data_IF_531916223984
#
_entry.id   IF_531916223984
#
_cell.length_a   1.000
_cell.length_b   1.000
_cell.length_c   1.000
_cell.angle_alpha   90.00
_cell.angle_beta   90.00
_cell.angle_gamma   90.00
#
_symmetry.space_group_name_H-M   'P 1'
#
loop_
_entity.id
_entity.type
_entity.pdbx_description
1 polymer ?
#
# COMPACT_ATOMS: atom_id res chain seq x y z
N UNK A 1 -4.87 1.08 -12.91
CA UNK A 1 -4.85 1.21 -11.63
C UNK A 1 -3.86 2.35 -11.71
N UNK A 2 -3.42 3.01 -10.28
CA UNK A 2 -3.02 4.40 -10.28
C UNK A 2 -2.10 4.18 -8.53
N UNK A 3 -0.80 4.66 -9.13
CA UNK A 3 0.44 4.42 -7.96
C UNK A 3 0.10 3.23 -7.11
N UNK A 4 0.58 2.37 -7.62
CA UNK A 4 0.18 1.23 -6.68
C UNK A 4 0.69 -0.12 -7.39
N UNK A 5 1.31 -1.21 -6.91
CA UNK A 5 1.30 -2.47 -7.55
C UNK A 5 0.70 -3.28 -6.53
N UNK A 6 -0.36 -3.90 -6.80
CA UNK A 6 -1.50 -5.01 -5.95
C UNK A 6 -1.23 -5.86 -6.50
N UNK A 7 -0.57 -6.24 -7.76
CA UNK A 7 -0.10 -7.76 -7.56
C UNK A 7 0.98 -8.20 -6.93
N UNK A 8 1.72 -7.01 -5.52
CA UNK A 8 2.46 -7.67 -4.72
C UNK A 8 2.09 -7.31 -3.23
N UNK A 9 0.77 -6.32 -3.30
CA UNK A 9 0.52 -5.78 -2.23
C UNK A 9 -0.94 -6.25 -2.25
N UNK A 10 -1.75 -7.13 -3.00
CA UNK A 10 -2.83 -7.47 -2.07
C UNK A 10 -2.94 -9.08 -2.11
N UNK A 11 -3.81 -9.78 -1.56
CA UNK A 11 -4.05 -11.23 -1.27
C UNK A 11 -3.71 -11.89 -2.59
N UNK A 12 -3.55 -13.22 -2.83
CA UNK A 12 -3.45 -13.92 -3.91
C UNK A 12 -2.62 -13.36 -5.15
N UNK A 13 -1.50 -12.82 -4.83
CA UNK A 13 -0.63 -11.55 -6.10
C UNK A 13 -0.73 -12.57 -7.59
N UNK A 14 -0.57 -14.41 -7.29
CA UNK A 14 -0.66 -14.76 -9.00
C UNK A 14 -2.32 -14.74 -9.51
N UNK A 15 -3.18 -14.92 -8.90
CA UNK A 15 -4.28 -14.90 -9.80
C UNK A 15 -4.34 -13.61 -9.44
N UNK A 16 -4.34 -12.40 -9.15
CA UNK A 16 -4.20 -11.06 -9.82
C UNK A 16 -3.90 -11.27 -10.70
N UNK A 17 -2.32 -11.09 -10.91
CA UNK A 17 -1.37 -11.35 -11.89
C UNK A 17 -1.93 -11.96 -13.50
N UNK A 18 -2.98 -12.79 -12.99
CA UNK A 18 -3.30 -13.84 -14.37
C UNK A 18 -4.91 -13.50 -14.72
N UNK A 19 -5.33 -12.51 -13.48
CA UNK A 19 -6.51 -11.37 -13.90
C UNK A 19 -6.29 -10.95 -14.87
N UNK A 20 -5.30 -9.65 -14.36
CA UNK A 20 -4.98 -8.73 -15.47
C UNK A 20 -4.33 -8.87 -16.70
N UNK A 21 -3.87 -10.05 -17.30
CA UNK A 21 -3.42 -10.62 -18.10
C UNK A 21 -4.87 -11.07 -19.35
N UNK A 22 -5.70 -10.84 -18.48
CA UNK A 22 -7.15 -11.54 -19.14
C UNK A 22 -7.86 -9.89 -19.31
N UNK A 23 -7.29 -8.68 -19.36
CA UNK A 23 -8.09 -7.50 -19.72
C UNK A 23 -8.14 -7.20 -20.59
N UNK A 24 -9.26 -7.01 -21.55
CA UNK A 24 -9.55 -6.48 -22.97
C UNK A 24 -8.36 -4.83 -22.90
N UNK A 25 -8.19 -4.19 -21.50
CA UNK A 25 -7.61 -2.93 -22.27
C UNK A 25 -6.96 -2.69 -20.64
N UNK A 26 -6.11 -2.01 -20.51
CA UNK A 26 -5.89 -1.48 -19.46
C UNK A 26 -5.09 0.02 -19.17
N UNK A 27 -5.12 0.86 -18.35
CA UNK A 27 -4.69 1.77 -18.16
C UNK A 27 -4.18 1.89 -17.05
N UNK A 28 -2.38 2.36 -16.72
CA UNK A 28 -1.50 2.60 -15.38
C UNK A 28 -1.14 4.16 -15.75
N UNK A 29 -1.72 4.71 -14.13
CA UNK A 29 -0.80 5.82 -13.78
C UNK A 29 0.32 5.73 -12.85
N UNK A 30 1.53 5.40 -13.06
CA UNK A 30 2.68 5.09 -13.01
C UNK A 30 3.97 5.45 -13.57
N UNK A 31 4.62 5.99 -12.66
CA UNK A 31 6.31 6.02 -13.18
C UNK A 31 7.00 4.48 -13.93
N UNK A 32 6.71 3.60 -13.17
CA UNK A 32 7.48 2.51 -13.56
C UNK A 32 6.73 1.33 -14.18
N UNK A 33 7.17 0.13 -15.00
CA UNK A 33 6.68 -0.99 -15.64
C UNK A 33 7.36 -1.74 -14.56
N UNK A 34 6.20 -1.95 -13.38
CA UNK A 34 6.25 -3.01 -12.08
C UNK A 34 5.59 -4.23 -12.65
N UNK A 35 5.17 -4.95 -11.59
CA UNK A 35 4.70 -6.31 -11.65
C UNK A 35 3.55 -5.94 -11.81
N UNK A 36 2.55 -5.13 -11.47
CA UNK A 36 1.12 -4.66 -12.00
C UNK A 36 0.96 -3.81 -13.80
N UNK A 37 1.74 -3.39 -13.39
CA UNK A 37 1.80 -1.89 -14.74
C UNK A 37 2.24 -2.92 -16.20
N UNK A 38 3.15 -3.93 -15.77
CA UNK A 38 3.36 -4.90 -17.63
C UNK A 38 2.72 -5.12 -18.25
N UNK A 39 0.82 -4.95 -17.20
CA UNK A 39 0.56 -6.01 -18.01
C UNK A 39 -0.69 -4.59 -18.87
N UNK A 40 -0.36 -3.33 -18.70
CA UNK A 40 -1.10 -1.88 -19.08
C UNK A 40 -0.58 -1.48 -20.65
N UNK A 41 -1.80 -1.66 -21.51
CA UNK A 41 -1.33 -1.18 -22.74
C UNK A 41 -1.38 0.38 -23.09
N UNK A 42 -1.68 1.01 -21.80
CA UNK A 42 -1.30 2.80 -22.20
C UNK A 42 -0.66 2.88 -20.59
N UNK A 43 0.67 3.47 -20.41
CA UNK A 43 0.95 4.13 -18.73
C UNK A 43 1.28 5.73 -19.32
N UNK A 44 1.01 6.16 -18.38
CA UNK A 44 0.95 7.62 -18.23
C UNK A 44 1.96 7.85 -16.79
N UNK A 45 2.77 8.18 -17.14
CA UNK A 45 3.91 8.47 -15.96
C UNK A 45 3.52 9.75 -15.40
N UNK A 46 3.46 10.06 -14.35
CA UNK A 46 3.17 11.45 -13.17
C UNK A 46 4.59 12.08 -13.44
N UNK A 47 4.53 13.41 -12.81
CA UNK A 47 5.66 14.08 -13.04
C UNK A 47 6.45 13.65 -11.25
N UNK A 48 7.20 13.49 -11.10
CA UNK A 48 8.02 13.23 -9.88
C UNK A 48 7.27 13.94 -8.50
N UNK A 49 7.76 13.75 -7.37
CA UNK A 49 7.46 14.75 -6.00
C UNK A 49 8.33 15.90 -6.19
N UNK A 50 9.08 15.83 -6.56
CA UNK A 50 10.28 17.14 -6.24
C UNK A 50 10.05 18.10 -7.30
N UNK A 51 8.99 17.31 -8.59
CA UNK A 51 9.11 18.45 -9.46
C UNK A 51 7.70 18.88 -8.82
N UNK A 52 6.92 18.79 -8.28
CA UNK A 52 5.63 19.23 -7.61
C UNK A 52 5.37 20.13 -6.28
N UNK A 53 4.54 21.35 -6.47
CA UNK A 53 4.22 21.84 -5.58
C UNK A 53 3.28 20.60 -4.28
N UNK A 54 3.62 20.53 -2.91
CA UNK A 54 2.73 20.09 -1.82
C UNK A 54 2.27 20.51 -0.82
N UNK A 55 0.95 20.20 -0.35
CA UNK A 55 0.39 20.38 0.56
C UNK A 55 -0.24 19.93 1.61
N UNK A 56 0.03 19.47 2.49
CA UNK A 56 -0.58 17.94 3.28
C UNK A 56 -1.53 17.79 4.10
N UNK A 57 -2.93 17.74 3.31
CA UNK A 57 -3.88 17.76 4.22
C UNK A 57 -4.56 16.60 4.77
N UNK A 58 -3.87 15.20 4.45
CA UNK A 58 -4.35 14.13 5.16
C UNK A 58 -3.72 13.74 6.28
N UNK A 59 -1.90 13.57 6.89
CA UNK A 59 -1.42 13.13 7.57
C UNK A 59 -1.52 14.17 8.45
N UNK A 60 -1.64 15.47 8.23
CA UNK A 60 -0.71 16.63 8.78
C UNK A 60 -1.76 16.88 9.80
N UNK A 61 -3.09 15.99 9.72
CA UNK A 61 -4.08 16.20 11.18
C UNK A 61 -4.00 15.36 12.07
N UNK A 62 -2.54 14.35 11.78
CA UNK A 62 -2.02 13.61 13.09
C UNK A 62 -0.86 14.04 13.57
N UNK A 63 -0.20 15.28 13.45
CA UNK A 63 0.48 16.18 13.70
C UNK A 63 0.64 16.24 15.32
N UNK A 64 1.27 16.47 16.06
CA UNK A 64 1.23 16.71 17.38
C UNK A 64 1.31 17.99 17.93
N UNK A 65 1.30 18.75 17.27
CA UNK A 65 1.08 20.42 16.94
C UNK A 65 0.21 20.76 15.77
N UNK A 66 -0.42 21.83 16.02
CA UNK A 66 -1.43 22.97 14.49
C UNK A 66 -0.34 23.58 14.02
N UNK A 67 0.53 23.24 13.29
CA UNK A 67 1.50 23.52 11.87
C UNK A 67 0.34 23.86 10.84
N UNK A 68 0.96 24.96 9.93
CA UNK A 68 0.84 24.52 8.40
C UNK A 68 1.83 25.49 7.49
N UNK A 69 2.15 24.41 6.45
CA UNK A 69 3.13 24.84 5.46
C UNK A 69 2.59 24.31 4.15
N UNK A 70 3.24 25.24 3.24
CA UNK A 70 3.64 24.67 1.98
C UNK A 70 5.08 24.53 1.65
N UNK A 71 4.85 24.10 0.68
CA UNK A 71 6.35 23.27 -0.30
C UNK A 71 5.86 23.25 -1.43
N UNK A 72 6.92 23.98 -2.24
CA UNK A 72 6.76 24.71 -3.68
C UNK A 72 7.37 23.51 -4.17
N UNK A 73 7.89 23.26 -5.78
CA UNK A 73 8.09 22.44 -6.49
C UNK A 73 9.92 22.81 -6.00
N UNK A 74 10.60 21.81 -6.01
CA UNK A 74 11.97 21.73 -5.83
C UNK A 74 12.95 21.58 -7.48
N UNK A 75 12.28 21.10 -8.08
CA UNK A 75 12.82 21.15 -9.56
C UNK A 75 11.83 21.60 -10.51
N UNK A 76 12.02 21.97 -11.74
CA UNK A 76 10.88 22.35 -12.88
C UNK A 76 10.51 21.17 -13.28
N UNK A 77 9.21 21.02 -13.49
CA UNK A 77 8.57 20.14 -14.12
C UNK A 77 8.79 19.73 -15.80
N UNK A 78 9.86 19.04 -16.57
CA UNK A 78 9.31 19.23 -17.80
C UNK A 78 8.00 19.90 -18.25
N UNK A 79 8.05 20.32 -19.62
CA UNK A 79 6.85 20.67 -20.37
C UNK A 79 5.87 19.60 -20.75
N UNK A 80 6.89 18.32 -21.35
CA UNK A 80 5.99 17.11 -21.36
C UNK A 80 5.33 16.48 -20.46
N UNK A 81 5.72 16.88 -19.33
CA UNK A 81 5.05 16.11 -18.19
C UNK A 81 4.01 16.58 -17.66
N UNK A 82 3.24 15.89 -16.76
CA UNK A 82 1.72 15.49 -16.26
C UNK A 82 1.83 15.57 -15.14
N UNK A 83 1.27 16.14 -13.93
CA UNK A 83 1.22 16.15 -12.68
C UNK A 83 -0.36 14.91 -12.94
N UNK A 84 -0.76 13.93 -11.59
CA UNK A 84 -1.44 13.24 -11.51
C UNK A 84 -2.94 13.99 -11.84
N UNK A 85 -2.88 14.70 -11.05
CA UNK A 85 -4.34 15.82 -11.20
C UNK A 85 -4.51 16.30 -12.62
N UNK A 86 -3.67 16.36 -13.60
CA UNK A 86 -3.83 16.76 -15.20
C UNK A 86 -4.09 15.71 -15.49
N UNK A 87 -3.28 14.38 -15.39
CA UNK A 87 -4.02 13.44 -16.29
C UNK A 87 -5.44 13.13 -15.66
N UNK A 88 -5.82 13.39 -14.81
CA UNK A 88 -7.25 13.34 -14.07
C UNK A 88 -8.02 14.15 -15.10
N UNK A 89 -7.82 15.06 -14.70
CA UNK A 89 -8.25 16.38 -15.57
C UNK A 89 -8.35 15.94 -17.06
N UNK A 90 -7.56 15.84 -17.70
CA UNK A 90 -7.61 15.35 -19.42
C UNK A 90 -8.71 14.29 -19.62
N UNK A 91 -7.96 13.57 -18.90
CA UNK A 91 -9.18 12.61 -19.29
C UNK A 91 -10.52 12.51 -18.89
N UNK A 92 -10.96 13.02 -17.83
CA UNK A 92 -12.25 14.15 -17.03
C UNK A 92 -12.88 14.72 -18.46
N UNK A 93 -12.17 15.74 -18.86
CA UNK A 93 -12.36 16.94 -19.89
C UNK A 93 -12.64 16.01 -21.01
N UNK A 94 -11.83 14.67 -21.78
CA UNK A 94 -12.33 13.96 -22.37
C UNK A 94 -13.49 13.24 -22.57
N UNK A 95 -13.72 12.38 -21.60
CA UNK A 95 -15.23 11.76 -21.19
C UNK A 95 -15.83 13.10 -21.35
N UNK A 96 -16.10 14.12 -20.73
CA UNK A 96 -17.34 14.97 -20.78
C UNK A 96 -17.62 15.62 -22.20
N UNK A 97 -16.75 15.71 -23.05
CA UNK A 97 -16.31 16.08 -24.36
C UNK A 97 -17.83 15.45 -25.35
N UNK A 98 -17.68 13.97 -24.78
CA UNK A 98 -18.22 12.92 -25.36
C UNK A 98 -19.74 13.19 -25.07
N UNK A 99 -20.23 13.52 -23.87
CA UNK A 99 -21.37 13.88 -23.17
C UNK A 99 -22.05 14.16 -23.54
N UNK A 100 -23.58 14.30 -24.39
CA UNK A 100 -24.44 15.54 -24.65
C UNK A 100 -24.06 17.06 -23.71
N UNK A 101 -24.50 17.91 -24.33
CA UNK A 101 -24.60 19.23 -23.40
C UNK A 101 -25.63 19.00 -22.58
N UNK A 102 -25.63 19.64 -21.37
CA UNK A 102 -26.28 19.66 -20.28
C UNK A 102 -25.60 20.71 -19.41
N UNK A 103 -26.59 21.46 -18.33
CA UNK A 103 -25.77 22.32 -17.10
C UNK A 103 -24.69 21.69 -16.11
N UNK A 104 -25.76 19.95 -15.68
CA UNK A 104 -24.56 19.27 -15.25
C UNK A 104 -22.94 19.47 -15.78
N UNK A 105 -23.09 18.90 -17.26
CA UNK A 105 -21.84 19.26 -18.15
C UNK A 105 -20.92 20.29 -17.82
N UNK A 106 -21.38 21.54 -18.10
CA UNK A 106 -20.72 22.85 -17.99
C UNK A 106 -20.24 22.65 -15.87
N UNK A 107 -21.31 22.46 -15.29
CA UNK A 107 -20.34 22.63 -14.26
C UNK A 107 -19.55 21.45 -13.79
N UNK A 108 -19.46 20.30 -14.10
CA UNK A 108 -18.01 19.45 -13.91
C UNK A 108 -16.93 19.69 -14.82
N UNK A 109 -17.22 20.27 -15.94
CA UNK A 109 -15.95 20.86 -16.59
C UNK A 109 -15.42 22.28 -16.22
N UNK A 110 -16.13 23.19 -15.69
CA UNK A 110 -15.46 24.24 -14.86
C UNK A 110 -15.31 23.50 -13.19
N UNK A 111 -15.42 22.33 -12.38
CA UNK A 111 -15.01 22.12 -11.42
C UNK A 111 -13.35 21.53 -11.95
N UNK A 112 -13.61 20.44 -13.10
CA UNK A 112 -12.09 19.99 -13.64
C UNK A 112 -11.10 20.83 -14.12
N UNK A 113 -11.66 22.02 -14.37
CA UNK A 113 -10.72 23.50 -14.46
C UNK A 113 -9.86 24.35 -13.11
N UNK A 114 -10.23 23.65 -12.02
CA UNK A 114 -9.64 24.50 -10.80
C UNK A 114 -8.62 23.34 -9.93
N UNK A 115 -7.36 24.27 -10.50
CA UNK A 115 -6.23 23.59 -9.50
C UNK A 115 -6.43 23.58 -8.50
N UNK A 116 -5.52 22.01 -8.16
CA UNK A 116 -5.83 21.97 -6.54
C UNK A 116 -5.22 22.69 -5.81
N UNK A 117 -4.37 23.77 -6.13
CA UNK A 117 -3.85 24.62 -5.32
C UNK A 117 -4.63 25.94 -5.17
N UNK A 118 -5.96 26.35 -6.10
CA UNK A 118 -6.77 27.33 -5.75
C UNK A 118 -7.50 26.62 -4.69
N UNK A 119 -7.83 25.03 -4.82
CA UNK A 119 -8.76 24.75 -3.91
C UNK A 119 -8.08 24.63 -2.65
N UNK A 120 -6.88 24.39 -2.30
CA UNK A 120 -6.47 24.82 -1.06
C UNK A 120 -6.14 25.82 -0.80
N UNK A 121 -6.09 26.80 -1.48
CA UNK A 121 -6.14 28.72 -1.18
C UNK A 121 -7.41 29.14 -0.61
N UNK A 122 -8.52 28.66 -1.54
CA UNK A 122 -9.92 29.28 -0.78
C UNK A 122 -10.10 27.91 0.52
N UNK A 123 -9.70 27.11 0.43
CA UNK A 123 -9.97 25.98 2.41
C UNK A 123 -9.03 26.70 2.83
N UNK A 124 -7.78 27.21 2.71
CA UNK A 124 -6.98 28.13 3.93
C UNK A 124 -7.68 29.23 4.22
N UNK A 125 -8.18 30.28 3.28
CA UNK A 125 -9.38 31.36 3.75
C UNK A 125 -10.31 31.52 4.07
N UNK A 126 -11.18 30.33 4.20
CA UNK A 126 -12.39 30.00 4.74
C UNK A 126 -11.87 28.95 6.03
N UNK A 127 -10.88 28.59 6.61
CA UNK A 127 -10.55 27.66 7.50
C UNK A 127 -10.50 28.79 9.19
N UNK A 128 -10.02 27.81 9.69
CA UNK A 128 -10.54 29.22 11.20
C UNK A 128 -9.10 30.14 11.25
N UNK A 129 -8.11 29.53 10.70
CA UNK A 129 -6.85 30.05 10.66
C UNK A 129 -6.45 31.29 9.79
N UNK A 130 -7.67 31.84 8.83
CA UNK A 130 -7.60 32.74 7.93
C UNK A 130 -6.11 32.95 6.87
N UNK A 131 -5.73 31.58 6.71
CA UNK A 131 -4.42 31.43 6.10
C UNK A 131 -4.71 31.55 4.29
N UNK A 132 -3.40 31.88 3.87
CA UNK A 132 -3.85 31.59 2.25
C UNK A 132 -1.93 31.06 1.98
N UNK A 133 -2.30 30.19 0.80
CA UNK A 133 -0.90 29.68 0.04
C UNK A 133 -0.01 30.66 0.17
N UNK A 134 -0.12 32.09 -0.92
CA UNK A 134 0.46 33.38 -0.55
C UNK A 134 1.19 33.78 1.29
N UNK A 135 0.56 33.28 2.28
CA UNK A 135 0.80 33.65 3.27
C UNK A 135 1.93 32.33 4.05
N UNK A 136 1.68 31.13 3.90
CA UNK A 136 2.39 30.36 3.83
C UNK A 136 3.63 29.94 3.02
N UNK A 137 3.97 30.56 1.48
CA UNK A 137 5.32 30.53 0.97
C UNK A 137 5.98 31.75 1.14
N UNK A 138 5.71 32.74 1.95
CA UNK A 138 6.01 33.70 2.85
C UNK A 138 7.00 33.35 4.45
N UNK A 139 6.69 31.88 4.45
CA UNK A 139 6.91 31.14 5.87
C UNK A 139 7.40 29.81 5.73
N UNK A 140 9.06 29.83 4.66
CA UNK A 140 9.35 28.61 4.47
C UNK A 140 9.33 27.12 5.19
N UNK A 141 9.56 27.72 6.59
CA UNK A 141 9.72 26.54 7.56
C UNK A 141 8.39 26.28 8.66
N UNK A 142 6.94 27.28 7.80
CA UNK A 142 5.90 26.73 8.01
C UNK A 142 5.09 27.74 9.18
N UNK A 143 3.87 27.68 9.65
CA UNK A 143 3.39 28.48 10.47
C UNK A 143 2.89 27.75 11.44
N UNK A 144 3.59 28.10 12.70
CA UNK A 144 3.17 27.49 14.03
C UNK A 144 1.92 27.78 14.26
N UNK A 145 0.85 27.39 14.81
CA UNK A 145 -0.28 27.33 14.88
C UNK A 145 -1.11 27.17 16.01
N UNK A 146 0.06 26.95 16.47
CA UNK A 146 -0.43 26.59 18.19
C UNK A 146 -0.76 25.14 18.70
N UNK A 147 -0.33 24.72 20.10
CA UNK A 147 -0.88 23.45 20.54
C UNK A 147 -2.29 22.88 20.30
N UNK A 148 -2.61 21.23 20.10
CA UNK A 148 -3.27 21.06 20.11
C UNK A 148 -4.46 21.07 21.47
N UNK A 149 -5.70 21.36 20.89
CA UNK A 149 -6.64 21.40 21.79
C UNK A 149 -7.77 20.35 22.05
N UNK A 150 -8.35 20.16 23.36
CA UNK A 150 -8.99 19.00 23.20
C UNK A 150 -10.82 19.55 22.63
N UNK A 151 -10.78 18.37 21.72
CA UNK A 151 -12.09 19.15 20.88
C UNK A 151 -13.41 18.19 21.37
N UNK A 152 -13.07 17.32 22.40
CA UNK A 152 -14.29 16.37 22.27
C UNK A 152 -15.20 16.79 23.56
N UNK A 153 -16.38 16.69 24.09
CA UNK A 153 -16.58 16.05 23.02
C UNK A 153 -17.67 17.02 21.98
N UNK A 154 -17.21 18.31 21.62
CA UNK A 154 -17.71 18.88 20.48
C UNK A 154 -17.74 18.75 19.27
N UNK A 155 -16.10 18.09 19.21
CA UNK A 155 -16.52 17.53 17.70
C UNK A 155 -16.68 16.09 16.90
N UNK A 156 -18.04 16.02 17.94
CA UNK A 156 -18.73 14.79 17.66
C UNK A 156 -19.76 15.35 16.68
N UNK A 157 -19.78 14.83 15.59
CA UNK A 157 -20.81 14.98 15.00
C UNK A 157 -22.48 14.50 15.31
N UNK A 158 -22.47 13.38 16.05
CA UNK A 158 -24.22 13.05 16.42
C UNK A 158 -24.18 14.08 17.47
N UNK A 159 -25.84 13.40 17.13
CA UNK A 159 -26.54 14.87 18.46
C UNK A 159 -26.46 14.23 19.41
N UNK A 160 -26.38 13.56 20.09
CA UNK A 160 -25.96 12.65 21.71
C UNK A 160 -24.55 13.19 22.22
N UNK A 161 -23.58 13.75 21.10
CA UNK A 161 -22.09 13.85 21.45
C UNK A 161 -21.50 12.76 21.93
N UNK A 162 -21.87 11.63 22.19
CA UNK A 162 -21.35 10.23 22.74
C UNK A 162 -20.85 9.62 21.81
N UNK A 163 -19.65 8.85 22.28
CA UNK A 163 -19.30 7.76 21.48
C UNK A 163 -19.88 6.70 21.60
N UNK A 164 -20.20 5.97 20.67
CA UNK A 164 -21.18 4.43 20.58
C UNK A 164 -20.14 3.40 20.47
N UNK A 165 -20.08 3.03 21.52
CA UNK A 165 -18.32 1.74 21.50
C UNK A 165 -19.30 0.09 21.32
N UNK A 166 -20.19 0.22 21.10
CA UNK A 166 -21.27 -1.14 20.84
C UNK A 166 -22.10 -0.76 19.37
N UNK A 167 -21.64 -0.67 18.18
CA UNK A 167 -22.28 -0.79 17.23
C UNK A 167 -22.45 -2.04 16.76
N UNK A 168 -23.86 -1.70 16.09
CA UNK A 168 -24.55 -3.04 16.12
C UNK A 168 -24.18 -3.71 15.02
N UNK A 169 -23.73 -3.28 14.12
CA UNK A 169 -23.32 -3.85 12.82
C UNK A 169 -21.44 -4.84 13.50
N UNK A 170 -20.44 -4.48 14.34
CA UNK A 170 -19.89 -5.15 15.02
C UNK A 170 -19.40 -6.48 15.94
N UNK A 171 -21.46 -5.55 16.76
CA UNK A 171 -21.93 -6.95 17.50
C UNK A 171 -22.49 -8.20 16.73
N UNK A 172 -22.88 -7.66 15.96
CA UNK A 172 -23.46 -9.01 14.90
C UNK A 172 -22.44 -9.89 14.45
N UNK A 173 -20.76 -9.42 14.06
CA UNK A 173 -19.75 -9.92 13.37
C UNK A 173 -19.09 -10.93 14.79
N UNK A 174 -19.47 -10.62 16.29
CA UNK A 174 -18.82 -11.66 17.01
C UNK A 174 -19.30 -12.83 17.04
N UNK A 175 -20.23 -13.79 16.36
CA UNK A 175 -20.28 -15.25 16.32
C UNK A 175 -18.99 -15.57 15.03
N UNK A 176 -18.54 -14.74 14.24
CA UNK A 176 -17.43 -15.17 13.58
C UNK A 176 -16.27 -15.90 14.52
N UNK A 177 -15.85 -14.99 15.68
CA UNK A 177 -14.73 -15.66 16.43
C UNK A 177 -15.11 -16.53 17.20
N UNK A 178 -16.56 -17.57 17.37
CA UNK A 178 -16.50 -18.51 17.71
C UNK A 178 -16.23 -19.81 16.60
N UNK A 179 -16.14 -19.14 15.22
CA UNK A 179 -15.91 -20.39 14.22
C UNK A 179 -14.24 -20.16 14.06
N UNK A 180 -13.31 -19.56 14.82
CA UNK A 180 -12.28 -19.60 14.53
C UNK A 180 -11.80 -21.01 15.20
N UNK A 181 -11.06 -22.05 14.18
CA UNK A 181 -10.92 -23.01 14.36
C UNK A 181 -9.25 -23.19 15.28
N UNK A 182 -9.02 -24.08 16.37
CA UNK A 182 -7.90 -24.27 16.23
C UNK A 182 -6.84 -24.34 14.82
N UNK A 183 -5.49 -24.25 15.37
CA UNK A 183 -4.67 -24.42 14.03
C UNK A 183 -4.45 -26.41 14.16
N UNK A 184 -4.21 -26.88 13.04
CA UNK A 184 -3.70 -28.25 12.97
C UNK A 184 -2.07 -28.39 13.55
N UNK A 185 -1.84 -29.68 14.13
CA UNK A 185 -0.73 -29.58 15.05
C UNK A 185 0.77 -29.20 14.21
N UNK A 186 1.01 -29.51 12.74
CA UNK A 186 1.71 -29.13 12.29
C UNK A 186 1.42 -27.25 11.37
N UNK A 187 0.72 -26.79 11.71
CA UNK A 187 0.80 -25.59 10.98
C UNK A 187 1.27 -24.42 12.25
N UNK A 188 1.10 -23.19 11.50
CA UNK A 188 2.41 -21.94 12.25
C UNK A 188 1.19 -21.10 11.17
N UNK A 189 1.34 -19.80 12.80
CA UNK A 189 0.62 -18.80 11.86
C UNK A 189 1.34 -17.65 11.35
N UNK A 190 1.23 -17.44 9.76
CA UNK A 190 2.07 -16.49 9.12
C UNK A 190 1.73 -14.71 9.44
N UNK A 191 2.71 -13.95 9.52
CA UNK A 191 2.57 -12.57 9.87
C UNK A 191 3.22 -12.11 8.78
N UNK A 192 3.03 -10.55 8.34
CA UNK A 192 3.65 -10.08 7.45
C UNK A 192 4.41 -9.00 8.15
N UNK A 193 5.76 -8.88 8.09
CA UNK A 193 6.96 -7.70 8.48
C UNK A 193 6.94 -6.52 7.89
N UNK A 194 6.62 -5.39 8.32
CA UNK A 194 7.15 -4.26 7.42
C UNK A 194 8.37 -3.73 7.96
N UNK A 195 9.40 -2.95 6.77
CA UNK A 195 10.86 -2.79 6.75
C UNK A 195 10.60 -1.44 6.78
N UNK A 196 11.18 -0.38 7.22
CA UNK A 196 11.77 0.55 6.94
C UNK A 196 12.14 1.09 5.55
N UNK A 197 12.68 0.07 5.10
CA UNK A 197 13.53 0.19 3.71
C UNK A 197 12.51 0.09 2.08
N UNK A 198 11.52 -0.51 2.51
CA UNK A 198 10.45 -1.29 2.06
C UNK A 198 9.59 -0.49 1.34
N UNK A 199 9.00 0.42 2.24
CA UNK A 199 7.11 1.07 1.87
C UNK A 199 6.26 0.54 0.89
N UNK A 200 6.21 -0.90 1.24
CA UNK A 200 5.34 -1.56 0.31
C UNK A 200 6.83 -2.05 -0.96
N UNK A 201 6.56 -2.34 -1.77
CA UNK A 201 7.64 -2.73 -3.07
C UNK A 201 8.33 -1.67 -3.55
N UNK A 202 8.02 0.01 -3.33
CA UNK A 202 8.33 1.10 -4.32
C UNK A 202 9.35 1.77 -3.88
N UNK A 203 10.47 1.70 -2.57
CA UNK A 203 11.83 1.46 -2.19
C UNK A 203 12.78 0.67 -2.53
N UNK A 204 12.09 -0.66 -3.34
CA UNK A 204 12.95 -1.61 -3.65
C UNK A 204 13.83 -1.10 -5.34
N UNK A 205 13.29 -0.41 -5.52
CA UNK A 205 14.07 0.19 -6.94
C UNK A 205 15.10 1.23 -6.64
N UNK A 206 15.50 1.58 -5.79
CA UNK A 206 16.51 2.26 -5.15
C UNK A 206 18.15 1.58 -4.51
N UNK A 207 19.00 1.75 -4.98
CA UNK A 207 20.55 1.06 -4.86
C UNK A 207 20.86 1.23 -3.29
N UNK A 208 20.61 2.75 -2.98
CA UNK A 208 21.31 2.70 -1.63
C UNK A 208 20.10 2.43 -0.31
N UNK A 209 18.67 2.23 -0.84
CA UNK A 209 17.39 1.25 0.01
C UNK A 209 17.46 -0.43 0.16
N UNK A 210 18.07 -0.49 -0.91
CA UNK A 210 18.09 -2.26 -0.81
C UNK A 210 19.78 -2.75 -0.50
N UNK A 211 20.81 -1.35 -0.38
CA UNK A 211 22.49 -1.90 0.00
C UNK A 211 22.13 -2.35 1.70
N UNK A 212 23.37 -3.37 1.77
CA UNK A 212 23.31 -4.25 3.06
C UNK A 212 22.93 -5.78 2.89
N UNK A 213 22.40 -6.45 3.99
CA UNK A 213 22.35 -7.59 4.24
C UNK A 213 20.88 -8.17 3.39
N UNK A 214 20.44 -9.26 2.98
CA UNK A 214 19.55 -9.73 2.36
C UNK A 214 18.20 -9.91 3.53
N UNK A 215 16.93 -9.62 3.31
CA UNK A 215 15.88 -8.99 4.36
C UNK A 215 14.85 -10.07 4.16
N UNK A 216 14.88 -11.21 3.42
CA UNK A 216 13.57 -11.35 2.96
C UNK A 216 13.66 -12.99 2.87
N UNK A 217 14.36 -13.18 4.30
CA UNK A 217 14.08 -14.50 4.93
C UNK A 217 12.88 -14.75 5.69
N UNK A 218 12.33 -15.81 6.07
CA UNK A 218 11.41 -16.41 6.87
C UNK A 218 11.64 -16.34 7.92
N UNK A 219 11.29 -15.52 9.35
CA UNK A 219 11.62 -15.45 10.72
C UNK A 219 10.84 -17.03 11.54
N UNK A 220 11.34 -17.29 12.31
CA UNK A 220 10.99 -19.13 12.83
C UNK A 220 11.83 -19.07 14.27
N UNK A 221 10.87 -19.55 15.21
CA UNK A 221 11.99 -19.84 16.47
C UNK A 221 12.33 -20.56 16.38
N UNK A 222 13.44 -20.90 17.07
CA UNK A 222 14.29 -21.93 17.44
C UNK A 222 14.05 -23.24 17.57
N UNK A 223 12.71 -23.20 18.57
CA UNK A 223 11.71 -24.65 18.96
C UNK A 223 11.20 -25.09 17.51
N UNK A 224 10.58 -24.26 16.88
CA UNK A 224 9.60 -24.37 15.75
C UNK A 224 10.46 -25.10 14.91
N UNK A 225 11.93 -24.64 14.78
CA UNK A 225 12.52 -25.35 13.97
C UNK A 225 13.37 -26.61 14.10
N UNK A 226 13.75 -26.82 15.18
CA UNK A 226 14.10 -28.29 15.74
C UNK A 226 12.96 -28.80 15.79
N UNK A 227 11.32 -29.16 16.14
CA UNK A 227 10.35 -29.49 16.08
C UNK A 227 9.97 -30.15 14.89
N UNK A 228 10.75 -29.70 13.50
CA UNK A 228 10.14 -29.83 11.89
C UNK A 228 11.59 -30.35 11.40
N UNK A 229 12.52 -30.54 11.96
CA UNK A 229 13.85 -30.72 12.23
C UNK A 229 14.19 -30.23 10.99
N UNK A 230 14.22 -28.62 10.75
CA UNK A 230 15.21 -27.63 9.68
C UNK A 230 16.09 -26.97 10.66
N UNK A 231 17.03 -26.63 9.68
CA UNK A 231 18.06 -25.86 10.01
C UNK A 231 17.77 -24.05 10.18
N UNK A 232 18.62 -23.23 10.71
CA UNK A 232 19.05 -21.77 10.65
C UNK A 232 19.82 -21.71 9.07
N UNK A 233 19.42 -20.93 7.92
CA UNK A 233 19.62 -20.85 6.75
C UNK A 233 19.47 -21.41 5.61
N UNK A 234 18.55 -22.58 5.93
CA UNK A 234 17.89 -23.67 5.20
C UNK A 234 16.96 -22.91 4.36
N UNK A 235 17.15 -23.72 2.77
CA UNK A 235 15.72 -23.14 1.96
C UNK A 235 14.73 -23.97 2.62
N UNK A 236 13.29 -23.44 2.44
CA UNK A 236 12.30 -23.86 2.99
C UNK A 236 10.81 -23.98 2.25
N UNK A 237 9.86 -24.41 2.27
CA UNK A 237 8.56 -24.25 1.21
C UNK A 237 7.80 -24.00 2.21
N UNK A 238 7.12 -23.12 2.04
CA UNK A 238 6.13 -21.85 3.18
C UNK A 238 4.98 -22.34 2.10
N UNK A 239 3.44 -23.09 2.53
CA UNK A 239 2.45 -23.46 2.10
C UNK A 239 1.22 -23.03 2.79
N UNK A 240 0.14 -22.32 2.10
CA UNK A 240 -0.86 -21.99 2.61
C UNK A 240 -2.42 -22.90 1.41
N UNK A 241 -3.49 -22.33 1.89
CA UNK A 241 -4.40 -22.90 1.28
C UNK A 241 -4.35 -21.92 -0.46
N UNK A 242 -3.91 -20.86 -0.19
CA UNK A 242 -4.20 -19.69 -1.51
C UNK A 242 -2.53 -20.19 -2.72
N UNK A 243 -1.65 -21.27 -2.01
CA UNK A 243 -0.50 -21.22 -2.42
C UNK A 243 0.93 -22.29 -1.56
N UNK A 244 2.26 -21.65 -2.51
CA UNK A 244 3.15 -21.96 -2.16
C UNK A 244 4.28 -20.91 -2.50
N UNK A 245 5.74 -20.72 -1.77
CA UNK A 245 6.73 -20.16 -2.15
C UNK A 245 7.75 -20.85 -1.38
N UNK A 246 8.95 -20.43 -1.92
CA UNK A 246 10.08 -21.26 -1.42
C UNK A 246 10.79 -19.92 -1.02
N UNK A 247 12.00 -19.93 0.25
CA UNK A 247 12.36 -18.97 0.97
C UNK A 247 13.45 -19.45 2.31
N UNK A 248 14.46 -18.82 2.45
CA UNK A 248 15.59 -19.31 3.51
C UNK A 248 14.74 -18.93 4.68
N UNK A 249 15.08 -19.64 5.80
CA UNK A 249 14.47 -19.44 6.79
C UNK A 249 15.81 -19.17 7.98
N UNK A 250 15.35 -18.03 8.89
CA UNK A 250 16.12 -17.44 9.90
C UNK A 250 15.55 -17.63 11.24
N UNK A 251 16.33 -18.47 11.96
CA UNK A 251 16.62 -18.77 13.42
C UNK A 251 16.20 -17.31 14.38
N UNK A 252 15.07 -16.98 14.64
CA UNK A 252 14.87 -15.92 15.63
C UNK A 252 13.99 -15.89 17.07
N UNK A 253 14.64 -15.30 18.08
CA UNK A 253 13.79 -15.50 19.29
C UNK A 253 13.19 -14.12 19.35
N UNK A 254 13.03 -13.19 18.34
CA UNK A 254 12.64 -12.30 18.22
C UNK A 254 10.75 -12.39 18.07
N UNK A 255 10.60 -14.10 17.35
CA UNK A 255 9.20 -14.41 16.57
C UNK A 255 8.91 -15.53 18.28
N UNK A 256 7.72 -15.78 18.24
CA UNK A 256 6.75 -16.44 19.13
C UNK A 256 7.13 -17.90 18.68
N UNK A 257 7.15 -18.78 19.49
CA UNK A 257 6.53 -20.29 18.94
C UNK A 257 5.67 -20.26 18.50
N UNK A 258 5.36 -21.11 17.48
CA UNK A 258 3.80 -21.10 16.73
C UNK A 258 3.42 -20.06 15.43
N UNK A 259 4.38 -19.01 14.86
CA UNK A 259 4.52 -17.59 14.31
C UNK A 259 5.50 -18.04 13.86
N UNK A 260 5.39 -17.82 12.37
CA UNK A 260 6.28 -17.23 11.22
C UNK A 260 6.62 -15.76 10.70
N UNK A 261 7.67 -15.28 10.31
CA UNK A 261 6.99 -14.06 9.63
C UNK A 261 8.01 -13.89 8.33
N UNK A 262 7.03 -13.26 7.55
CA UNK A 262 7.63 -13.03 5.87
C UNK A 262 7.64 -11.84 5.13
N UNK A 263 8.77 -10.84 5.38
CA UNK A 263 8.53 -9.74 4.75
C UNK A 263 7.97 -9.25 3.59
N UNK A 264 7.12 -8.36 3.66
CA UNK A 264 5.90 -8.02 2.86
C UNK A 264 6.59 -6.75 1.97
N UNK A 265 6.64 -6.76 0.32
CA UNK A 265 7.02 -6.18 -0.91
C UNK A 265 7.87 -6.79 -1.93
N UNK A 266 8.39 -7.94 -1.32
CA UNK A 266 9.32 -8.96 -2.36
C UNK A 266 7.83 -9.47 -3.75
N UNK A 267 9.07 -10.02 -4.45
CA UNK A 267 8.14 -10.75 -5.68
C UNK A 267 8.48 -10.48 -6.59
N UNK A 268 9.85 -9.69 -7.01
CA UNK A 268 9.87 -8.28 -8.23
C UNK A 268 10.58 -9.51 -9.37
N UNK A 269 10.33 -10.58 -9.46
CA UNK A 269 10.87 -11.57 -10.13
C UNK A 269 9.91 -11.53 -11.53
N UNK A 270 8.67 -11.17 -11.78
CA UNK A 270 7.88 -11.61 -12.94
C UNK A 270 8.76 -10.93 -14.04
N UNK A 271 8.34 -11.91 -15.17
CA UNK A 271 8.98 -11.50 -15.88
C UNK A 271 7.92 -10.24 -16.86
N UNK A 272 9.05 -9.38 -18.05
CA UNK A 272 8.44 -8.08 -18.10
C UNK A 272 8.04 -7.18 -17.12
N UNK A 273 8.54 -6.96 -15.47
CA UNK A 273 8.48 -6.13 -15.21
C UNK A 273 10.24 -5.74 -15.71
N UNK A 274 10.31 -3.56 -15.61
CA UNK A 274 11.16 -3.08 -16.15
C UNK A 274 12.11 -2.18 -15.07
N UNK A 275 12.46 -2.55 -13.55
CA UNK A 275 13.01 -2.74 -12.59
C UNK A 275 14.19 -2.39 -12.42
N UNK A 276 15.23 -1.85 -12.83
CA UNK A 276 16.65 -2.00 -12.88
C UNK A 276 17.12 -2.39 -11.74
N UNK A 277 16.81 -1.80 -10.44
CA UNK A 277 17.20 -2.62 -9.17
C UNK A 277 16.66 -3.04 -8.31
N UNK A 278 15.05 -3.41 -8.30
CA UNK A 278 14.29 -4.00 -7.32
C UNK A 278 14.17 -5.56 -8.22
N UNK A 279 14.24 -6.03 -9.58
CA UNK A 279 14.81 -7.10 -10.33
C UNK A 279 15.71 -8.16 -10.19
N UNK A 280 16.80 -7.12 -9.20
CA UNK A 280 17.96 -7.87 -8.61
C UNK A 280 17.59 -7.65 -7.38
N UNK A 281 16.46 -7.82 -6.40
CA UNK A 281 16.40 -8.09 -5.00
C UNK A 281 15.40 -9.26 -5.00
N UNK A 282 16.42 -10.35 -4.36
CA UNK A 282 15.56 -11.92 -4.45
C UNK A 282 14.67 -11.64 -3.10
N UNK A 283 13.69 -12.47 -3.22
CA UNK A 283 12.30 -13.03 -1.81
C UNK A 283 10.98 -13.25 -2.43
N UNK A 284 10.51 -14.08 -2.48
CA UNK A 284 8.81 -14.10 -2.62
C UNK A 284 8.23 -13.15 -1.95
N UNK A 285 7.33 -13.26 -2.97
CA UNK A 285 5.96 -12.14 -2.36
C UNK A 285 5.40 -13.35 -1.39
N UNK A 286 5.25 -12.20 -0.16
CA UNK A 286 4.28 -12.98 0.99
C UNK A 286 2.72 -13.11 0.45
N UNK A 287 2.15 -12.29 -0.29
CA UNK A 287 0.89 -11.88 -1.31
C UNK A 287 0.33 -13.00 -1.79
N UNK A 288 1.80 -13.91 -2.02
CA UNK A 288 1.24 -15.29 -2.89
C UNK A 288 0.85 -16.37 -2.15
N UNK A 289 0.95 -16.09 -0.96
CA UNK A 289 0.34 -17.40 0.34
C UNK A 289 -0.59 -16.68 0.91
N UNK A 290 -1.18 -15.76 0.34
CA UNK A 290 -2.22 -14.88 1.69
C UNK A 290 -3.84 -15.26 0.43
N UNK A 291 -4.40 -15.56 1.40
CA UNK A 291 -5.73 -15.96 0.72
C UNK A 291 -6.72 -14.65 0.28
N UNK A 292 -7.34 -14.71 -0.93
CA UNK A 292 -7.96 -13.47 -1.25
C UNK A 292 -9.55 -13.37 -0.94
N UNK A 293 -10.02 -14.40 -0.74
CA UNK A 293 -11.85 -15.13 0.00
C UNK A 293 -11.63 -14.70 1.59
N UNK A 294 -10.63 -14.41 2.41
CA UNK A 294 -10.53 -14.17 3.78
C UNK A 294 -10.60 -12.78 3.79
N UNK A 295 -11.92 -12.02 4.12
CA UNK A 295 -12.04 -10.60 4.06
C UNK A 295 -12.93 -10.10 4.98
N UNK A 296 -12.51 -9.07 6.06
CA UNK A 296 -13.40 -9.02 7.01
C UNK A 296 -14.59 -8.41 6.72
N UNK A 297 -15.35 -8.60 6.89
CA UNK A 297 -16.79 -8.76 6.45
C UNK A 297 -17.44 -7.10 6.30
N UNK A 298 -17.04 -6.69 7.96
CA UNK A 298 -17.35 -5.44 8.13
C UNK A 298 -16.11 -3.89 7.40
N UNK A 299 -15.56 -4.42 7.41
CA UNK A 299 -14.16 -2.78 6.89
C UNK A 299 -13.69 -3.33 5.22
N UNK A 300 -14.04 -4.95 4.79
CA UNK A 300 -13.57 -4.57 3.50
C UNK A 300 -12.22 -5.44 3.74
N UNK A 301 -11.15 -5.56 4.60
CA UNK A 301 -9.96 -5.57 4.30
C UNK A 301 -9.36 -7.03 4.75
N UNK A 302 -8.62 -7.04 3.80
CA UNK A 302 -7.91 -8.13 3.34
C UNK A 302 -7.23 -9.08 4.58
N UNK A 303 -7.47 -10.01 5.14
CA UNK A 303 -6.50 -11.03 6.18
C UNK A 303 -5.33 -11.76 5.46
N UNK A 304 -4.47 -10.40 5.74
CA UNK A 304 -2.90 -10.87 5.14
C UNK A 304 -1.73 -11.05 6.60
N UNK A 305 -2.22 -11.10 7.47
CA UNK A 305 -1.58 -11.80 9.26
C UNK A 305 -2.83 -12.88 9.49
N UNK A 306 -2.14 -13.68 10.36
CA UNK A 306 -2.57 -15.32 11.26
C UNK A 306 -2.74 -15.58 9.79
N UNK A 307 -2.77 -16.20 9.19
CA UNK A 307 -2.36 -16.99 7.77
C UNK A 307 -2.09 -18.35 8.28
N UNK A 308 -2.86 -19.00 8.25
CA UNK A 308 -2.12 -20.90 8.15
C UNK A 308 -1.65 -20.98 7.65
N UNK A 309 -0.51 -21.74 7.56
CA UNK A 309 0.86 -21.97 7.09
C UNK A 309 1.81 -23.48 7.38
N UNK A 310 2.09 -24.24 6.69
CA UNK A 310 2.98 -25.37 6.69
C UNK A 310 4.66 -24.53 6.10
N UNK A 311 5.05 -25.19 7.08
CA UNK A 311 6.90 -24.93 6.76
C UNK A 311 7.29 -26.45 6.66
N UNK A 312 8.04 -26.69 5.54
CA UNK A 312 8.95 -27.68 5.29
C UNK A 312 10.34 -27.60 4.73
N UNK A 313 10.53 -28.71 4.69
CA UNK A 313 12.07 -28.72 3.88
C UNK A 313 11.83 -28.91 2.21
N UNK A 314 12.58 -27.61 1.45
CA UNK A 314 12.35 -27.83 0.18
C UNK A 314 13.07 -28.88 -0.13
N UNK A 315 12.61 -29.82 -0.87
CA UNK A 315 12.65 -31.15 -1.72
C UNK A 315 13.18 -30.17 -3.09
N UNK A 316 14.70 -30.36 -3.29
CA UNK A 316 15.26 -30.78 -4.57
C UNK A 316 14.32 -30.62 -5.38
N UNK A 317 14.59 -30.60 -6.82
CA UNK A 317 13.97 -31.15 -8.04
C UNK A 317 14.58 -31.94 -7.94
N UNK A 318 14.03 -33.80 -7.87
CA UNK A 318 14.74 -34.73 -8.61
C UNK A 318 15.18 -34.36 -10.04
N UNK A 319 16.33 -34.63 -10.47
CA UNK A 319 16.88 -34.23 -11.47
C UNK A 319 16.71 -35.19 -11.94
N UNK A 320 16.20 -35.39 -13.21
CA UNK A 320 16.27 -36.36 -14.41
C UNK A 320 17.53 -37.24 -14.02
N UNK A 321 17.60 -38.26 -14.32
CA UNK A 321 18.52 -39.11 -14.31
C UNK A 321 18.80 -39.39 -16.15
#
# INVERSE_FOLDING_TARGET
>A
TIAGNPVLSTPDGRRLDQALESLDFMVSIDPYINETTRHADVILPPAPPLEREHYDIVFHQLAVRNTARWNDAVLPKPASARHDWEIFRDLGLALVRRTPWSRRRAEVTARLRLSPRWIVDAGLRIGPYRLSVAKLRRSPGGIDLGPLQPALPGALHKKSKRIDLAQRMILDDLPRLDALTALDADELLLIGRRHLRNNNSWMHNSARLVKGRPRHHLLMHPDDLTTRDLADGQLVTVTSAAGSVDVEVAASNDIMPGVVSLPHGFGHNRDGSRLSVANQVHGPSANDITDASLIDPTAGTAAVNGVPVMVTACTAPSSPG
#
